data_IF_923223655867
#
_entry.id   IF_923223655867
#
_cell.length_a   1.000
_cell.length_b   1.000
_cell.length_c   1.000
_cell.angle_alpha   90.00
_cell.angle_beta   90.00
_cell.angle_gamma   90.00
#
_symmetry.space_group_name_H-M   'P 1'
#
loop_
_entity.id
_entity.type
_entity.pdbx_description
1 polymer ?
#
# COMPACT_ATOMS: atom_id res chain seq x y z
N UNK A 1 9.17 -7.10 16.46
CA UNK A 1 9.79 -6.02 15.83
C UNK A 1 8.83 -4.34 15.56
N UNK A 2 8.88 -3.53 15.42
CA UNK A 2 7.70 -2.64 14.63
C UNK A 2 8.36 -1.99 13.24
N UNK A 3 9.67 -2.55 12.31
CA UNK A 3 10.22 -2.17 11.63
C UNK A 3 10.47 -3.45 10.15
N UNK A 4 9.80 -4.61 10.88
CA UNK A 4 10.10 -5.73 10.59
C UNK A 4 8.46 -6.50 10.31
N UNK A 5 8.29 -7.11 8.98
CA UNK A 5 6.76 -7.27 8.60
C UNK A 5 7.06 -8.41 7.78
N UNK A 6 6.05 -9.59 8.60
CA UNK A 6 6.38 -11.01 7.85
C UNK A 6 6.77 -12.50 8.58
N UNK A 7 6.68 -13.45 8.44
CA UNK A 7 7.07 -14.44 9.53
C UNK A 7 8.22 -15.10 8.65
N UNK A 8 7.89 -15.86 7.44
CA UNK A 8 9.17 -17.02 6.89
C UNK A 8 9.45 -15.64 5.76
N UNK A 9 8.63 -15.06 4.97
CA UNK A 9 8.83 -13.99 4.02
C UNK A 9 8.77 -12.13 4.54
N UNK A 10 10.11 -12.25 5.14
CA UNK A 10 10.22 -10.89 6.01
C UNK A 10 10.22 -9.58 5.48
N UNK A 11 10.37 -8.15 5.74
CA UNK A 11 10.77 -7.43 5.26
C UNK A 11 11.56 -6.40 6.54
N UNK A 12 12.65 -5.77 6.48
CA UNK A 12 13.32 -5.08 7.14
C UNK A 12 12.73 -3.61 6.46
N UNK A 13 12.10 -2.61 6.72
CA UNK A 13 12.63 -1.14 5.98
C UNK A 13 13.19 -0.30 6.88
N UNK A 14 14.32 0.34 6.45
CA UNK A 14 15.18 1.31 6.77
C UNK A 14 15.30 2.99 6.14
N UNK A 15 15.44 3.94 6.80
CA UNK A 15 15.87 5.72 6.02
C UNK A 15 14.79 6.22 6.53
N UNK A 16 15.06 7.60 6.07
CA UNK A 16 14.10 8.50 6.26
C UNK A 16 13.85 9.50 4.85
N UNK A 17 12.88 10.23 4.58
CA UNK A 17 12.54 10.71 3.69
C UNK A 17 13.80 12.41 3.24
N UNK A 18 14.57 12.27 3.95
CA UNK A 18 15.71 13.37 3.94
C UNK A 18 16.78 13.14 4.87
N UNK A 19 17.26 11.65 4.62
CA UNK A 19 18.20 11.02 5.01
C UNK A 19 18.97 10.50 3.36
N UNK A 20 20.05 9.83 3.50
CA UNK A 20 21.00 9.29 2.76
C UNK A 20 20.18 8.51 1.63
N UNK A 21 18.90 8.14 2.13
CA UNK A 21 18.47 6.91 0.97
C UNK A 21 16.86 6.24 1.92
N UNK A 22 16.64 5.37 1.42
CA UNK A 22 15.14 4.62 2.19
C UNK A 22 15.57 2.82 1.31
N UNK A 23 15.49 2.18 1.87
CA UNK A 23 15.57 0.85 1.33
C UNK A 23 14.74 -0.08 2.61
N UNK A 24 15.49 -1.12 1.59
CA UNK A 24 14.52 -2.75 2.77
C UNK A 24 15.85 -3.90 2.76
N UNK A 25 15.33 -4.56 3.73
CA UNK A 25 16.24 -6.00 3.72
C UNK A 25 14.91 -6.84 3.28
N UNK A 26 15.10 -7.89 2.57
CA UNK A 26 14.41 -9.06 2.30
C UNK A 26 15.05 -10.42 3.12
N UNK A 27 14.76 -10.92 3.80
CA UNK A 27 14.81 -12.37 4.20
C UNK A 27 14.05 -13.45 3.94
N UNK A 28 14.54 -14.49 3.75
CA UNK A 28 13.19 -16.06 3.68
C UNK A 28 13.09 -15.67 2.12
N UNK A 29 13.37 -14.75 0.93
CA UNK A 29 13.11 -14.80 -0.49
C UNK A 29 13.52 -16.63 -0.76
N UNK A 30 12.96 -17.55 -1.30
CA UNK A 30 13.52 -19.11 -1.89
C UNK A 30 14.84 -18.66 -3.03
N UNK A 31 15.57 -19.32 -3.12
CA UNK A 31 16.99 -19.27 -3.98
C UNK A 31 16.20 -19.46 -5.36
N UNK A 32 17.14 -19.31 -6.38
CA UNK A 32 16.91 -19.62 -7.57
C UNK A 32 15.49 -18.77 -8.58
N UNK A 33 14.93 -18.01 -7.39
CA UNK A 33 13.98 -16.78 -8.58
C UNK A 33 14.76 -15.98 -9.06
N UNK A 34 14.25 -15.66 -10.41
CA UNK A 34 14.64 -14.83 -11.34
C UNK A 34 14.59 -13.40 -10.38
N UNK A 35 15.48 -12.19 -10.47
CA UNK A 35 15.57 -11.48 -9.53
C UNK A 35 16.55 -10.09 -10.52
N UNK A 36 15.70 -9.26 -11.14
CA UNK A 36 16.81 -7.81 -11.77
C UNK A 36 16.07 -6.71 -10.94
N UNK A 37 17.05 -5.80 -11.22
CA UNK A 37 16.39 -4.29 -10.48
C UNK A 37 15.83 -3.93 -11.09
N UNK A 38 15.62 -4.30 -12.89
CA UNK A 38 14.54 -3.57 -13.73
C UNK A 38 13.11 -4.10 -12.97
N UNK A 39 13.07 -5.44 -12.51
CA UNK A 39 11.58 -5.66 -12.25
C UNK A 39 10.87 -5.36 -10.99
N UNK A 40 11.83 -4.83 -10.10
CA UNK A 40 11.87 -4.02 -8.94
C UNK A 40 11.13 -2.33 -9.27
N UNK A 41 11.96 -1.92 -10.52
CA UNK A 41 12.05 -0.55 -10.99
C UNK A 41 10.20 0.19 -11.34
N UNK A 42 9.90 -1.20 -12.18
CA UNK A 42 8.29 -1.08 -12.94
C UNK A 42 7.59 -0.88 -11.19
N UNK A 43 7.59 -1.63 -10.84
CA UNK A 43 6.51 -0.48 -9.37
C UNK A 43 6.71 0.14 -8.50
N UNK A 44 8.06 0.61 -8.65
CA UNK A 44 8.90 1.88 -8.47
C UNK A 44 8.55 3.06 -8.79
N UNK A 45 8.40 3.05 -9.99
CA UNK A 45 8.08 3.84 -10.93
C UNK A 45 6.73 4.48 -10.49
N UNK A 46 5.71 3.07 -10.38
CA UNK A 46 4.15 3.37 -10.46
C UNK A 46 3.95 4.09 -8.83
N UNK A 47 4.76 4.47 -7.64
CA UNK A 47 4.72 4.98 -6.68
C UNK A 47 5.49 6.12 -6.86
N UNK A 48 6.45 6.56 -7.60
CA UNK A 48 7.04 7.55 -7.20
C UNK A 48 6.95 8.80 -7.22
N UNK A 49 7.01 10.31 -6.46
CA UNK A 49 6.48 11.28 -6.82
C UNK A 49 6.51 11.93 -8.34
N UNK A 50 6.13 12.77 -8.09
CA UNK A 50 6.12 13.45 -9.63
C UNK A 50 5.90 12.99 -10.65
N UNK A 51 5.17 11.94 -10.79
CA UNK A 51 4.38 11.12 -11.88
C UNK A 51 3.42 11.35 -12.91
N UNK A 52 2.48 12.72 -12.48
CA UNK A 52 1.59 13.24 -12.93
C UNK A 52 1.73 14.96 -12.34
N UNK A 53 0.27 15.31 -12.88
CA UNK A 53 -0.38 16.72 -12.02
C UNK A 53 -1.01 16.79 -11.25
N UNK A 54 -1.60 15.76 -10.83
CA UNK A 54 -2.49 15.25 -9.67
C UNK A 54 -1.81 14.91 -8.36
N UNK A 55 -0.27 14.61 -8.75
CA UNK A 55 0.49 14.09 -7.21
C UNK A 55 1.31 15.16 -6.97
N UNK A 56 2.20 15.11 -6.08
CA UNK A 56 3.57 16.11 -5.46
C UNK A 56 4.08 16.51 -6.54
N UNK A 57 4.66 17.37 -6.85
CA UNK A 57 5.89 18.62 -7.99
C UNK A 57 7.39 17.63 -7.28
N UNK A 58 7.23 17.11 -6.45
CA UNK A 58 8.42 16.71 -6.19
C UNK A 58 9.26 15.62 -6.90
N UNK A 59 9.88 15.38 -7.65
CA UNK A 59 11.12 14.97 -8.56
C UNK A 59 12.02 14.00 -7.84
N UNK A 60 11.56 12.10 -7.94
CA UNK A 60 12.73 11.31 -7.41
C UNK A 60 12.81 10.40 -8.62
N UNK A 61 13.85 9.90 -9.43
CA UNK A 61 13.29 8.71 -9.94
C UNK A 61 13.17 7.55 -8.62
N UNK A 62 13.38 7.33 -8.17
CA UNK A 62 13.52 5.90 -7.41
C UNK A 62 13.99 5.08 -7.53
N UNK A 63 15.40 5.15 -8.60
CA UNK A 63 16.12 4.14 -8.66
C UNK A 63 16.59 3.46 -7.73
N UNK A 64 16.41 2.36 -8.07
CA UNK A 64 17.06 1.03 -7.06
C UNK A 64 18.34 0.30 -7.41
N UNK A 65 18.91 0.00 -6.50
CA UNK A 65 20.22 -0.69 -6.33
C UNK A 65 20.03 -2.10 -5.17
N UNK A 66 20.19 -3.31 -5.83
CA UNK A 66 20.32 -4.43 -5.17
C UNK A 66 21.53 -4.59 -4.82
N UNK A 67 21.58 -4.63 -3.80
CA UNK A 67 23.12 -4.58 -2.89
C UNK A 67 23.68 -5.97 -2.66
N UNK A 68 22.87 -6.84 -2.42
CA UNK A 68 23.36 -8.30 -2.09
C UNK A 68 21.72 -9.55 -2.47
N UNK A 69 22.31 -10.31 -1.95
CA UNK A 69 21.39 -11.54 -2.02
C UNK A 69 20.85 -12.16 -3.59
N UNK A 70 21.69 -11.52 -4.40
CA UNK A 70 21.33 -12.15 -6.12
C UNK A 70 22.91 -12.29 -6.71
N UNK A 71 22.53 -13.17 -7.84
CA UNK A 71 23.75 -13.45 -8.33
C UNK A 71 23.79 -14.13 -9.79
N UNK A 72 24.46 -13.61 -11.25
CA UNK A 72 23.75 -14.38 -12.32
C UNK A 72 22.17 -14.04 -12.30
N UNK A 73 21.40 -13.08 -11.80
CA UNK A 73 20.05 -12.76 -12.20
C UNK A 73 19.25 -13.70 -11.19
N UNK A 74 19.65 -14.63 -10.47
CA UNK A 74 19.05 -14.96 -9.69
C UNK A 74 19.21 -14.72 -7.93
N UNK A 75 18.14 -15.28 -7.19
CA UNK A 75 18.29 -15.04 -5.85
C UNK A 75 19.15 -16.36 -5.23
N UNK A 76 19.81 -15.64 -3.93
CA UNK A 76 20.31 -16.50 -3.22
C UNK A 76 19.85 -17.59 -2.35
N UNK A 77 18.82 -17.20 -1.76
CA UNK A 77 18.18 -17.52 -0.58
C UNK A 77 19.18 -16.82 0.51
N UNK A 78 19.61 -16.24 0.56
CA UNK A 78 20.32 -14.93 1.79
C UNK A 78 19.57 -13.58 1.48
N UNK A 79 19.99 -13.15 2.71
CA UNK A 79 19.19 -11.30 2.32
C UNK A 79 19.34 -10.79 1.58
N UNK A 80 17.98 -10.23 0.80
CA UNK A 80 18.40 -8.98 -0.12
C UNK A 80 17.79 -8.04 0.04
N UNK A 81 19.28 -7.04 0.36
CA UNK A 81 19.27 -5.97 0.31
C UNK A 81 19.23 -5.16 -0.78
N UNK A 82 17.70 -3.93 -0.56
CA UNK A 82 17.43 -2.95 -1.61
C UNK A 82 17.91 -1.84 -0.75
N UNK A 83 18.48 -0.82 -2.01
CA UNK A 83 18.48 0.86 -1.72
C UNK A 83 17.60 1.64 -2.82
N UNK A 84 17.44 2.90 -1.99
CA UNK A 84 16.82 3.79 -2.63
C UNK A 84 17.49 4.89 -2.67
N UNK A 85 18.58 5.64 -3.33
CA UNK A 85 19.00 7.01 -2.84
C UNK A 85 18.14 8.61 -2.99
N UNK A 86 17.94 9.42 -1.81
CA UNK A 86 17.18 10.71 -2.02
C UNK A 86 18.19 11.12 -2.93
N UNK A 87 17.26 11.94 -3.21
CA UNK A 87 17.73 13.09 -4.79
C UNK A 87 17.59 14.68 -4.33
N UNK A 88 16.56 14.79 -4.26
CA UNK A 88 15.75 16.09 -4.28
C UNK A 88 14.96 16.55 -3.04
N UNK A 89 15.71 16.58 -1.75
CA UNK A 89 15.96 17.05 -0.97
C UNK A 89 15.75 18.36 -0.48
N UNK A 90 14.93 18.86 -0.05
CA UNK A 90 14.55 20.85 0.37
C UNK A 90 14.48 20.85 1.86
N UNK A 91 15.34 20.32 2.99
CA UNK A 91 15.46 20.92 4.42
C UNK A 91 14.47 22.92 4.38
N UNK A 92 14.66 23.96 3.75
CA UNK A 92 14.47 24.65 4.38
C UNK A 92 12.95 24.85 3.75
N UNK A 93 12.17 24.30 3.18
CA UNK A 93 10.80 24.08 3.23
C UNK A 93 10.06 23.65 4.82
N UNK A 94 10.79 23.08 5.26
CA UNK A 94 10.52 22.42 7.06
C UNK A 94 10.67 23.36 8.39
N UNK A 95 11.20 24.63 8.27
CA UNK A 95 11.96 25.03 9.12
C UNK A 95 11.02 25.87 9.95
N UNK A 96 9.69 26.00 9.47
CA UNK A 96 8.47 26.18 10.71
C UNK A 96 8.06 25.63 11.43
N UNK A 97 7.86 24.37 10.33
CA UNK A 97 7.26 22.94 11.28
C UNK A 97 8.74 22.32 12.16
N UNK A 98 9.58 23.22 12.23
CA UNK A 98 10.82 22.81 13.52
C UNK A 98 10.04 23.20 15.34
N UNK A 99 9.58 24.00 14.83
CA UNK A 99 8.70 24.59 16.11
C UNK A 99 6.79 24.27 16.85
N UNK A 100 6.29 24.37 15.99
CA UNK A 100 5.02 23.84 15.63
C UNK A 100 4.79 22.17 14.63
N UNK A 101 3.64 21.55 15.66
CA UNK A 101 3.22 20.69 15.39
C UNK A 101 2.17 20.79 13.77
N UNK A 102 2.30 19.85 12.79
CA UNK A 102 0.88 19.86 11.70
C UNK A 102 0.04 19.20 12.08
N UNK A 103 -1.17 19.91 12.16
CA UNK A 103 -2.47 19.14 12.32
C UNK A 103 -2.26 17.59 11.70
N UNK A 104 -2.99 16.92 12.22
CA UNK A 104 -3.22 15.63 11.91
C UNK A 104 -2.26 14.86 10.98
N UNK A 105 -0.57 15.30 11.62
CA UNK A 105 0.59 14.40 11.20
C UNK A 105 1.21 14.15 12.48
N UNK A 106 2.23 12.72 12.06
CA UNK A 106 2.70 12.45 13.73
C UNK A 106 3.99 13.05 14.01
N UNK A 107 3.98 14.46 13.59
CA UNK A 107 5.04 15.18 14.42
C UNK A 107 5.09 14.75 16.08
N UNK A 108 3.90 15.49 16.30
CA UNK A 108 3.79 15.82 17.75
C UNK A 108 3.53 14.66 18.43
N UNK A 109 3.15 13.04 18.19
CA UNK A 109 3.00 11.59 18.54
C UNK A 109 4.76 11.36 18.40
N UNK A 110 5.32 11.46 17.68
CA UNK A 110 6.90 10.78 17.92
C UNK A 110 7.32 11.77 18.56
N UNK A 111 7.05 13.53 19.08
CA UNK A 111 8.13 13.73 19.69
C UNK A 111 7.65 13.60 21.49
N UNK A 112 6.12 13.17 21.56
CA UNK A 112 5.81 12.53 22.50
C UNK A 112 6.21 11.30 23.03
N UNK A 113 6.90 10.03 22.23
CA UNK A 113 6.76 8.94 21.96
C UNK A 113 8.28 8.98 22.12
N UNK A 114 9.44 9.56 21.56
CA UNK A 114 10.44 9.58 21.68
C UNK A 114 11.81 10.57 21.70
N UNK A 115 11.06 11.43 22.27
CA UNK A 115 11.69 12.91 23.00
C UNK A 115 12.44 13.49 21.60
N UNK A 116 12.11 13.08 20.28
CA UNK A 116 13.08 13.63 19.41
C UNK A 116 12.12 13.27 17.82
N UNK A 117 11.88 14.18 17.08
CA UNK A 117 12.05 13.69 15.91
C UNK A 117 12.59 14.18 14.56
N UNK A 118 12.43 13.27 13.49
CA UNK A 118 12.98 14.29 12.26
C UNK A 118 12.13 15.03 11.54
N UNK A 119 12.34 16.54 11.67
CA UNK A 119 11.53 17.66 10.83
C UNK A 119 11.24 17.19 9.86
N UNK A 120 12.16 17.30 9.29
CA UNK A 120 12.67 17.05 7.40
C UNK A 120 12.18 15.95 6.86
N UNK A 121 10.92 16.55 6.34
CA UNK A 121 10.11 15.70 5.37
C UNK A 121 9.36 14.75 6.39
N UNK A 122 9.06 14.68 7.52
CA UNK A 122 8.82 13.59 8.76
C UNK A 122 9.59 12.50 9.04
N UNK A 123 10.59 11.92 8.70
CA UNK A 123 11.29 11.11 8.59
C UNK A 123 10.49 9.55 7.98
N UNK A 124 10.48 8.58 8.86
CA UNK A 124 9.96 7.59 8.85
C UNK A 124 8.15 7.82 8.76
N UNK A 125 7.79 8.63 9.10
CA UNK A 125 6.45 9.16 9.08
C UNK A 125 5.94 9.72 7.51
N UNK A 126 6.76 9.89 6.76
CA UNK A 126 6.59 10.46 5.05
C UNK A 126 6.35 9.12 4.63
N UNK A 127 5.24 8.51 3.68
CA UNK A 127 5.04 8.55 2.35
C UNK A 127 6.41 7.54 1.71
N UNK A 128 7.41 8.43 1.43
CA UNK A 128 8.63 7.94 1.44
C UNK A 128 9.22 6.49 1.75
N UNK A 129 8.75 6.64 2.68
CA UNK A 129 9.48 4.87 4.01
C UNK A 129 8.52 3.56 2.88
N UNK A 130 7.61 4.14 2.14
CA UNK A 130 6.80 3.12 1.47
C UNK A 130 7.43 2.48 0.11
N UNK A 131 8.71 3.38 0.01
CA UNK A 131 9.19 2.45 -0.95
C UNK A 131 10.21 0.99 -0.82
N UNK A 132 10.51 0.90 0.23
CA UNK A 132 11.22 -0.53 1.01
C UNK A 132 9.58 -1.30 0.56
N UNK A 133 8.98 -0.98 1.02
CA UNK A 133 7.28 -1.91 1.08
C UNK A 133 7.48 -2.01 -0.17
N UNK A 134 7.12 -1.31 -1.67
CA UNK A 134 7.08 -1.42 -2.65
C UNK A 134 7.71 -2.59 -3.73
N UNK A 135 9.30 -2.28 -2.73
CA UNK A 135 11.04 -3.02 -3.19
C UNK A 135 10.65 -4.40 -2.92
N UNK A 136 10.10 -4.92 -2.13
CA UNK A 136 10.04 -6.01 -1.40
C UNK A 136 8.80 -6.82 -1.72
N UNK A 137 7.64 -6.09 -2.06
CA UNK A 137 6.50 -6.50 -3.08
C UNK A 137 6.53 -6.98 -4.27
N UNK A 138 7.59 -6.06 -5.07
CA UNK A 138 7.97 -6.54 -6.11
C UNK A 138 9.20 -7.44 -6.39
N UNK A 139 10.08 -8.18 -5.31
CA UNK A 139 10.73 -9.09 -4.84
C UNK A 139 9.76 -10.23 -5.08
N UNK A 140 8.73 -10.11 -3.96
CA UNK A 140 7.71 -10.88 -3.83
C UNK A 140 6.55 -11.58 -5.03
N UNK A 141 6.55 -10.67 -6.04
CA UNK A 141 5.72 -10.74 -7.18
C UNK A 141 6.91 -11.63 -8.00
N UNK A 142 8.24 -11.66 -8.00
CA UNK A 142 9.05 -12.53 -8.83
C UNK A 142 8.59 -14.53 -8.09
N UNK A 143 8.65 -13.97 -6.84
CA UNK A 143 8.60 -15.69 -5.86
C UNK A 143 6.97 -15.96 -6.62
N UNK A 144 5.72 -15.15 -6.88
CA UNK A 144 4.62 -15.66 -7.29
C UNK A 144 4.79 -15.90 -8.83
N UNK A 145 5.66 -15.55 -9.68
CA UNK A 145 5.64 -15.72 -10.84
C UNK A 145 6.19 -17.53 -11.11
N UNK A 146 7.26 -17.67 -10.20
CA UNK A 146 7.70 -19.19 -9.98
C UNK A 146 6.82 -19.72 -9.30
N UNK A 147 5.73 -19.62 -7.94
CA UNK A 147 5.58 -20.85 -7.66
C UNK A 147 3.54 -20.92 -7.35
N UNK A 148 3.21 -19.46 -8.00
CA UNK A 148 2.13 -19.39 -8.11
C UNK A 148 1.39 -18.59 -9.32
N UNK A 149 1.89 -19.25 -10.66
CA UNK A 149 2.00 -17.88 -11.98
C UNK A 149 0.80 -17.87 -12.39
N UNK A 150 -0.38 -17.94 -11.61
CA UNK A 150 -1.66 -17.89 -12.12
C UNK A 150 -1.93 -16.43 -11.17
N UNK A 151 -1.77 -16.30 -10.53
CA UNK A 151 -1.89 -15.22 -9.27
C UNK A 151 -1.85 -13.94 -9.78
N UNK A 152 -3.08 -12.90 -9.74
CA UNK A 152 -3.08 -11.79 -10.12
C UNK A 152 -3.32 -10.87 -9.45
N UNK A 153 -2.80 -9.53 -8.59
CA UNK A 153 -3.32 -8.64 -7.98
C UNK A 153 -3.14 -7.19 -8.38
N UNK A 154 -4.73 -6.70 -8.01
CA UNK A 154 -5.05 -5.95 -9.01
C UNK A 154 -5.83 -4.70 -8.13
N UNK A 155 -4.74 -3.59 -7.87
CA UNK A 155 -5.43 -2.19 -7.15
C UNK A 155 -5.50 -1.30 -7.95
N UNK A 156 -6.58 -0.74 -7.31
CA UNK A 156 -7.24 0.86 -7.94
C UNK A 156 -7.82 1.61 -7.20
N UNK A 157 -8.02 3.03 -7.49
CA UNK A 157 -8.88 4.17 -6.73
C UNK A 157 -10.69 3.68 -7.33
N UNK A 158 -11.29 3.38 -5.98
CA UNK A 158 -12.61 2.97 -6.37
C UNK A 158 -13.32 4.50 -5.87
N UNK A 159 -13.11 5.40 -4.99
CA UNK A 159 -13.19 6.50 -4.25
C UNK A 159 -12.67 7.86 -4.29
N UNK A 160 -12.86 8.79 -4.58
CA UNK A 160 -12.27 10.01 -4.36
C UNK A 160 -13.28 10.93 -4.04
N UNK A 161 -13.59 11.47 -2.16
CA UNK A 161 -14.23 12.34 -1.95
C UNK A 161 -15.88 11.45 -2.17
N UNK A 162 -16.52 12.13 -3.02
CA UNK A 162 -17.84 11.09 -3.26
C UNK A 162 -17.74 10.67 -4.56
N UNK A 163 -17.24 11.13 -5.65
CA UNK A 163 -16.93 10.42 -6.77
C UNK A 163 -16.78 8.45 -6.21
N UNK A 164 -17.48 7.63 -6.70
CA UNK A 164 -17.36 6.42 -6.27
C UNK A 164 -17.53 5.33 -7.76
N UNK A 165 -16.59 4.58 -7.75
CA UNK A 165 -16.39 3.98 -9.27
C UNK A 165 -17.76 2.72 -9.51
N UNK A 166 -17.97 2.57 -10.56
CA UNK A 166 -19.20 1.49 -10.66
C UNK A 166 -18.96 0.35 -11.69
N UNK A 167 -17.82 -0.05 -11.70
CA UNK A 167 -16.92 -0.80 -12.43
C UNK A 167 -16.91 -2.13 -11.61
N UNK A 168 -17.79 -2.89 -12.51
CA UNK A 168 -17.73 -4.93 -11.67
C UNK A 168 -16.34 -5.10 -11.96
N UNK A 169 -16.04 -5.83 -10.37
CA UNK A 169 -14.72 -7.05 -10.68
C UNK A 169 -14.26 -7.49 -11.46
N UNK A 170 -15.22 -8.10 -12.15
CA UNK A 170 -14.63 -9.31 -13.23
C UNK A 170 -14.31 -8.34 -14.37
N UNK A 171 -14.81 -7.22 -14.72
CA UNK A 171 -14.21 -6.44 -15.67
C UNK A 171 -12.97 -5.89 -15.61
N UNK A 172 -12.15 -5.81 -14.17
CA UNK A 172 -10.65 -5.13 -14.28
C UNK A 172 -10.18 -5.49 -14.73
N UNK A 173 -8.69 -4.82 -15.67
CA UNK A 173 -7.50 -5.24 -15.75
C UNK A 173 -6.39 -4.04 -15.73
N UNK A 174 -5.51 -4.55 -15.60
CA UNK A 174 -4.19 -4.06 -15.26
C UNK A 174 -4.14 -2.55 -16.49
N UNK A 175 -4.17 -2.71 -17.47
CA UNK A 175 -4.48 -1.99 -18.82
C UNK A 175 -5.22 -0.87 -18.60
N UNK A 176 -6.30 -1.16 -17.74
CA UNK A 176 -7.51 -0.03 -17.51
C UNK A 176 -7.02 1.00 -16.78
N UNK A 177 -6.65 0.51 -15.33
CA UNK A 177 -6.47 0.62 -14.57
C UNK A 177 -5.51 1.67 -14.31
N UNK A 178 -4.48 1.43 -15.26
CA UNK A 178 -2.97 2.63 -15.37
C UNK A 178 -2.82 3.41 -17.08
N UNK A 179 -4.22 3.04 -17.57
CA UNK A 179 -4.49 3.66 -18.93
C UNK A 179 -4.88 5.29 -18.42
N UNK A 180 -4.66 5.53 -17.21
CA UNK A 180 -5.02 6.77 -16.18
C UNK A 180 -4.20 7.26 -15.08
N UNK A 181 -3.90 8.68 -15.19
CA UNK A 181 -3.41 8.82 -14.16
C UNK A 181 -3.91 8.72 -12.72
N UNK A 182 -4.64 8.11 -12.59
CA UNK A 182 -5.85 8.31 -11.32
C UNK A 182 -5.93 7.17 -11.00
N UNK A 183 -5.30 6.30 -11.78
CA UNK A 183 -5.80 4.65 -11.98
C UNK A 183 -7.29 4.36 -11.11
N UNK A 184 -8.04 4.92 -12.00
CA UNK A 184 -9.78 5.05 -11.88
C UNK A 184 -9.88 3.81 -13.09
N UNK A 185 -11.15 2.62 -12.45
CA UNK A 185 -11.09 1.79 -13.16
C UNK A 185 -11.61 2.10 -14.79
N UNK A 186 -12.58 2.97 -14.69
CA UNK A 186 -13.14 3.58 -15.55
C UNK A 186 -12.94 4.83 -16.57
N UNK A 187 -11.80 4.46 -17.33
CA UNK A 187 -11.71 5.69 -18.51
C UNK A 187 -12.31 7.17 -18.84
N UNK A 188 -13.40 7.08 -18.77
CA UNK A 188 -14.39 7.66 -19.31
C UNK A 188 -15.18 8.49 -18.16
N UNK A 189 -14.97 7.75 -16.58
CA UNK A 189 -15.13 8.80 -15.22
C UNK A 189 -13.71 9.27 -15.08
N UNK A 190 -12.47 8.74 -15.41
CA UNK A 190 -11.38 9.24 -14.62
C UNK A 190 -11.23 10.65 -14.88
N UNK A 191 -11.69 11.48 -16.24
CA UNK A 191 -11.54 13.03 -16.29
C UNK A 191 -12.03 13.93 -15.33
N UNK A 192 -13.73 13.27 -14.82
CA UNK A 192 -14.24 13.97 -13.72
C UNK A 192 -13.38 13.90 -12.30
N UNK A 193 -12.63 12.86 -12.30
CA UNK A 193 -12.03 12.28 -10.97
C UNK A 193 -10.70 13.52 -11.00
N UNK A 194 -10.15 13.19 -11.64
CA UNK A 194 -8.86 14.32 -12.57
C UNK A 194 -8.66 15.73 -11.87
N UNK A 195 -10.32 16.38 -12.41
CA UNK A 195 -10.63 17.52 -12.97
C UNK A 195 -11.05 17.81 -10.90
N UNK A 196 -11.60 17.11 -9.43
CA UNK A 196 -12.03 16.96 -8.87
C UNK A 196 -10.51 17.30 -7.75
N UNK A 197 -9.55 16.41 -8.22
CA UNK A 197 -8.26 16.74 -7.92
C UNK A 197 -7.62 17.88 -7.83
N UNK A 198 -7.84 18.25 -9.44
CA UNK A 198 -7.02 19.41 -9.82
C UNK A 198 -7.79 20.56 -9.01
N UNK A 199 -9.19 20.95 -9.04
CA UNK A 199 -9.89 21.77 -8.43
C UNK A 199 -9.17 21.70 -6.80
N UNK A 200 -9.55 21.31 -5.80
CA UNK A 200 -8.70 20.62 -4.72
C UNK A 200 -7.32 21.28 -4.84
N UNK A 201 -6.69 21.13 -5.36
CA UNK A 201 -5.45 21.74 -5.53
C UNK A 201 -5.33 22.85 -5.88
N UNK A 202 -5.93 23.44 -6.17
CA UNK A 202 -5.81 24.82 -6.85
C UNK A 202 -6.46 25.35 -5.95
N UNK A 203 -7.26 25.11 -4.45
CA UNK A 203 -7.73 25.66 -3.31
C UNK A 203 -6.41 25.84 -2.22
N UNK A 204 -5.80 25.00 -2.74
CA UNK A 204 -4.57 24.56 -1.20
C UNK A 204 -4.80 23.46 -0.86
N UNK A 205 -6.11 22.77 -0.77
CA UNK A 205 -6.30 21.51 -0.07
C UNK A 205 -6.06 20.16 -0.39
N UNK A 206 -6.30 19.22 0.38
CA UNK A 206 -6.39 17.71 -0.30
C UNK A 206 -7.36 17.18 -0.06
N UNK A 207 -7.59 15.60 -0.56
CA UNK A 207 -9.03 15.08 -0.92
C UNK A 207 -8.43 13.24 -0.35
N UNK A 208 -9.85 12.85 0.30
CA UNK A 208 -9.09 11.19 0.44
C UNK A 208 -9.84 10.16 -0.72
N UNK A 209 -9.99 9.31 -0.12
CA UNK A 209 -11.06 8.28 -1.00
C UNK A 209 -10.57 6.76 -0.61
N UNK A 210 -10.82 5.98 -1.22
CA UNK A 210 -10.43 4.46 -1.07
C UNK A 210 -9.98 4.13 -2.54
N UNK A 211 -9.19 3.21 -2.02
CA UNK A 211 -8.28 2.02 -2.78
C UNK A 211 -9.13 0.52 -2.57
N UNK A 212 -9.43 0.07 -3.66
CA UNK A 212 -9.65 -1.20 -3.52
C UNK A 212 -9.40 -2.06 -4.11
N UNK A 213 -8.80 -3.64 -3.80
CA UNK A 213 -8.31 -4.55 -4.10
C UNK A 213 -8.82 -5.71 -4.61
N UNK A 214 -8.61 -6.47 -5.37
CA UNK A 214 -9.18 -7.91 -6.01
C UNK A 214 -7.65 -8.94 -6.42
N UNK A 215 -8.00 -9.92 -5.40
CA UNK A 215 -6.73 -10.79 -5.60
C UNK A 215 -7.31 -11.80 -6.27
N UNK A 216 -6.63 -12.34 -7.75
CA UNK A 216 -7.38 -13.51 -8.29
C UNK A 216 -6.11 -14.71 -8.39
N UNK A 217 -6.81 -16.12 -8.22
CA UNK A 217 -5.92 -17.05 -8.46
C UNK A 217 -5.24 -17.94 -7.08
N UNK A 218 -5.39 -17.07 -6.10
CA UNK A 218 -5.07 -17.39 -4.37
C UNK A 218 -6.06 -19.44 -4.11
N UNK A 219 -5.17 -20.12 -4.39
CA UNK A 219 -5.62 -21.49 -3.65
C UNK A 219 -6.13 -21.11 -2.76
N UNK A 220 -7.27 -22.28 -2.65
CA UNK A 220 -7.61 -22.62 -0.69
C UNK A 220 -6.81 -23.06 0.15
N UNK A 221 -6.98 -22.67 1.19
CA UNK A 221 -5.97 -22.94 2.28
C UNK A 221 -4.41 -21.99 3.05
N UNK A 222 -4.51 -20.35 2.57
CA UNK A 222 -3.64 -19.61 2.95
C UNK A 222 -4.35 -18.95 4.02
N UNK A 223 -3.70 -19.12 5.06
CA UNK A 223 -3.80 -18.26 6.07
C UNK A 223 -4.13 -19.27 7.48
N UNK A 224 -3.60 -18.52 8.69
CA UNK A 224 -3.46 -19.66 9.85
C UNK A 224 -4.49 -18.96 11.39
N UNK A 225 -5.57 -19.93 11.16
CA UNK A 225 -6.44 -19.62 12.68
C UNK A 225 -5.34 -19.47 14.00
N UNK A 226 -5.78 -19.00 14.99
CA UNK A 226 -6.65 -18.21 15.37
C UNK A 226 -6.23 -16.80 15.46
N UNK A 227 -5.11 -16.25 14.69
CA UNK A 227 -4.28 -15.23 15.18
C UNK A 227 -4.01 -14.46 14.06
N UNK A 228 -3.24 -15.30 13.48
CA UNK A 228 -2.26 -14.91 11.80
C UNK A 228 -3.84 -15.36 10.39
N UNK A 229 -4.73 -15.13 11.03
CA UNK A 229 -6.08 -14.97 9.90
C UNK A 229 -5.54 -13.84 8.69
N UNK A 230 -5.97 -14.52 7.82
CA UNK A 230 -5.27 -14.18 6.28
C UNK A 230 -5.93 -12.93 6.24
N UNK A 231 -7.22 -12.14 6.35
CA UNK A 231 -8.00 -10.91 6.58
C UNK A 231 -7.29 -10.15 7.96
N UNK A 232 -7.00 -10.77 9.24
CA UNK A 232 -6.03 -10.40 9.69
C UNK A 232 -4.99 -10.19 9.69
N UNK A 233 -3.84 -10.17 9.06
CA UNK A 233 -2.50 -9.58 8.50
C UNK A 233 -2.84 -8.88 7.13
N UNK A 234 -3.98 -9.19 6.60
CA UNK A 234 -4.12 -7.54 4.99
C UNK A 234 -4.61 -6.76 5.93
N UNK A 235 -5.19 -6.84 6.87
CA UNK A 235 -5.62 -5.26 7.67
C UNK A 235 -4.87 -4.66 8.42
N UNK A 236 -3.65 -5.46 9.14
CA UNK A 236 -2.60 -5.07 9.71
C UNK A 236 -1.75 -4.85 8.96
N UNK A 237 -1.45 -5.13 7.65
CA UNK A 237 -0.88 -4.94 6.56
C UNK A 237 -1.09 -3.39 5.96
N UNK A 238 -2.48 -3.33 5.30
CA UNK A 238 -3.20 -1.96 4.84
C UNK A 238 -3.38 -0.90 6.27
N UNK A 239 -3.32 -0.79 7.14
CA UNK A 239 -3.81 -0.07 8.24
C UNK A 239 -1.77 0.15 9.05
N UNK A 240 -1.33 -0.45 8.68
CA UNK A 240 0.12 0.43 8.65
C UNK A 240 0.84 1.00 7.46
N UNK A 241 -0.01 1.46 6.35
CA UNK A 241 0.32 2.50 5.26
C UNK A 241 -0.20 3.60 6.01
N UNK A 242 0.82 4.83 5.30
CA UNK A 242 0.75 6.28 5.82
C UNK A 242 -0.99 6.18 5.14
N UNK A 243 -1.70 7.26 6.24
CA UNK A 243 -2.50 7.92 6.11
C UNK A 243 -3.89 7.16 5.93
N UNK A 244 -3.94 5.43 5.86
CA UNK A 244 -4.80 4.79 5.86
C UNK A 244 -5.66 5.20 7.12
N UNK A 245 -7.10 4.76 7.32
CA UNK A 245 -7.82 4.53 8.11
C UNK A 245 -8.88 3.75 8.62
N UNK A 246 -9.33 3.04 7.40
CA UNK A 246 -10.23 1.60 7.22
C UNK A 246 -9.69 0.79 6.46
N UNK A 247 -10.48 -0.63 7.01
CA UNK A 247 -9.67 -1.74 6.16
C UNK A 247 -11.43 -2.77 5.97
N UNK A 248 -11.96 -3.10 5.13
CA UNK A 248 -12.75 -3.53 5.04
C UNK A 248 -12.75 -5.06 3.84
N UNK A 249 -13.16 -6.17 4.61
CA UNK A 249 -13.21 -7.37 3.71
C UNK A 249 -14.16 -7.86 2.79
N UNK A 250 -14.50 -8.28 1.55
CA UNK A 250 -16.05 -8.69 1.08
C UNK A 250 -16.91 -7.99 1.46
N UNK A 251 -18.12 -7.81 1.85
CA UNK A 251 -19.03 -7.15 2.54
C UNK A 251 -19.46 -6.39 3.31
N UNK A 252 -17.81 -6.18 4.08
CA UNK A 252 -17.35 -5.14 5.09
C UNK A 252 -18.82 -4.87 5.86
N UNK A 253 -18.98 -3.46 6.26
CA UNK A 253 -19.88 -3.14 7.53
C UNK A 253 -21.23 -3.11 6.83
N UNK A 254 -21.32 -3.41 5.10
CA UNK A 254 -22.27 -3.41 4.37
C UNK A 254 -23.61 -5.08 4.80
N UNK A 255 -22.56 -6.10 4.85
CA UNK A 255 -22.66 -6.86 5.34
C UNK A 255 -23.35 -7.54 7.14
N UNK A 256 -23.20 -6.28 7.83
CA UNK A 256 -23.94 -6.59 9.16
C UNK A 256 -25.39 -5.88 8.95
N UNK A 257 -25.69 -5.31 7.79
CA UNK A 257 -27.16 -5.20 7.45
C UNK A 257 -27.91 -6.16 7.10
N UNK A 258 -27.33 -7.24 6.70
CA UNK A 258 -27.74 -8.70 6.13
C UNK A 258 -28.24 -9.53 7.34
N UNK A 259 -29.32 -10.89 6.89
CA UNK A 259 -29.60 -11.63 7.63
C UNK A 259 -28.83 -12.83 7.22
N UNK A 260 -28.75 -13.57 8.23
CA UNK A 260 -27.12 -14.50 7.87
C UNK A 260 -27.83 -15.66 6.60
N UNK A 261 -29.01 -15.86 6.44
CA UNK A 261 -29.23 -16.55 5.07
C UNK A 261 -29.17 -15.95 3.96
N UNK A 262 -29.11 -14.27 3.90
CA UNK A 262 -29.27 -13.68 2.57
C UNK A 262 -27.42 -13.10 2.53
N UNK A 263 -25.98 -13.38 3.54
CA UNK A 263 -25.26 -13.30 3.56
C UNK A 263 -24.12 -14.30 3.20
N UNK A 264 -24.83 -15.28 3.70
CA UNK A 264 -24.24 -17.13 3.69
C UNK A 264 -23.71 -17.54 2.18
N UNK A 265 -22.63 -17.69 1.94
CA UNK A 265 -22.12 -17.68 0.46
C UNK A 265 -22.27 -19.29 0.41
N UNK A 266 -23.27 -19.89 -0.32
CA UNK A 266 -23.28 -21.11 -0.44
C UNK A 266 -22.54 -21.75 -1.56
N UNK A 267 -21.93 -22.91 -0.95
CA UNK A 267 -21.04 -24.02 -1.36
C UNK A 267 -21.93 -25.05 -2.77
N UNK A 268 -21.36 -24.74 -3.98
CA UNK A 268 -21.22 -25.56 -5.31
C UNK A 268 -20.27 -26.29 -5.62
N UNK A 269 -20.45 -27.36 -6.18
CA UNK A 269 -19.26 -27.70 -7.22
C UNK A 269 -19.43 -27.97 -8.47
N UNK A 270 -18.26 -27.12 -8.69
CA UNK A 270 -18.50 -26.62 -10.85
C UNK A 270 -16.84 -27.78 -11.03
N UNK A 271 -17.18 -28.75 -11.54
CA UNK A 271 -16.02 -29.30 -12.54
C UNK A 271 -15.23 -29.91 -11.55
N UNK A 272 -15.77 -30.48 -10.27
CA UNK A 272 -15.09 -31.19 -9.09
C UNK A 272 -14.03 -29.92 -8.35
N UNK A 273 -14.40 -28.88 -8.59
CA UNK A 273 -13.85 -28.01 -7.39
C UNK A 273 -14.98 -27.07 -7.01
N UNK A 274 -14.68 -27.29 -5.71
CA UNK A 274 -15.81 -26.65 -4.64
C UNK A 274 -15.32 -24.89 -4.36
N UNK A 275 -16.94 -24.15 -5.30
CA UNK A 275 -16.84 -22.95 -5.37
C UNK A 275 -18.02 -22.31 -4.39
N UNK A 276 -17.89 -21.20 -4.49
CA UNK A 276 -19.13 -20.00 -3.61
C UNK A 276 -20.01 -19.31 -5.00
N UNK A 277 -21.51 -19.55 -4.74
CA UNK A 277 -22.48 -18.48 -5.24
C UNK A 277 -22.32 -17.09 -5.58
N UNK A 278 -21.62 -16.84 -4.22
CA UNK A 278 -21.86 -15.16 -3.78
C UNK A 278 -20.38 -15.21 -3.21
N UNK A 279 -19.64 -14.00 -3.10
CA UNK A 279 -18.34 -13.99 -2.40
C UNK A 279 -18.64 -12.70 -1.29
N UNK A 280 -19.39 -12.96 -0.55
CA UNK A 280 -19.75 -11.76 0.72
C UNK A 280 -18.60 -12.07 1.48
N UNK A 281 -18.33 -13.23 1.91
CA UNK A 281 -17.06 -13.36 3.00
C UNK A 281 -15.73 -12.57 2.15
N UNK A 282 -15.66 -12.27 1.18
CA UNK A 282 -14.24 -11.56 0.18
C UNK A 282 -13.34 -12.71 -0.14
N UNK A 283 -13.33 -14.06 0.02
CA UNK A 283 -12.39 -14.92 -0.49
C UNK A 283 -11.54 -15.84 0.38
N UNK A 284 -11.97 -15.33 1.74
CA UNK A 284 -11.65 -15.58 3.58
C UNK A 284 -13.17 -16.05 4.58
N UNK A 285 -12.52 -17.75 4.71
CA UNK A 285 -13.58 -18.21 5.54
C UNK A 285 -12.85 -18.47 6.55
N UNK A 286 -13.04 -18.30 7.97
CA UNK A 286 -12.46 -18.65 9.44
C UNK A 286 -11.09 -18.37 8.96
N UNK A 287 -10.35 -17.29 8.63
CA UNK A 287 -9.25 -16.83 8.55
C UNK A 287 -8.38 -17.99 7.27
N UNK A 288 -8.92 -18.30 6.74
CA UNK A 288 -8.61 -19.17 5.53
C UNK A 288 -9.10 -19.22 4.29
N UNK A 289 -7.96 -18.61 3.33
CA UNK A 289 -8.75 -18.28 1.43
C UNK A 289 -9.24 -19.95 1.10
N UNK A 290 -10.43 -19.77 0.71
CA UNK A 290 -11.21 -20.69 0.32
C UNK A 290 -11.04 -21.27 -1.30
N UNK A 291 -10.56 -19.95 -2.08
CA UNK A 291 -10.26 -20.72 -3.34
C UNK A 291 -10.96 -19.31 -4.04
N UNK A 292 -12.15 -18.66 -3.83
CA UNK A 292 -12.49 -17.44 -4.61
C UNK A 292 -11.69 -15.53 -4.47
N UNK A 293 -12.19 -14.86 -5.16
CA UNK A 293 -11.39 -13.85 -5.72
C UNK A 293 -10.85 -13.40 -4.08
N UNK A 294 -9.89 -12.44 -3.87
CA UNK A 294 -10.16 -12.07 -2.32
C UNK A 294 -10.39 -10.69 -2.71
N UNK A 295 -11.36 -9.65 -1.79
CA UNK A 295 -11.62 -8.19 -2.13
C UNK A 295 -11.58 -7.68 -0.96
N UNK A 296 -11.04 -6.70 -0.97
CA UNK A 296 -10.71 -5.84 0.27
C UNK A 296 -10.72 -4.46 -0.25
N UNK A 297 -11.25 -3.53 0.41
CA UNK A 297 -11.00 -1.67 0.39
C UNK A 297 -10.14 -1.31 1.51
N UNK A 298 -9.49 0.05 1.52
CA UNK A 298 -8.43 0.72 2.29
C UNK A 298 -8.82 2.42 2.41
N UNK A 299 -9.46 2.54 2.89
CA UNK A 299 -9.88 3.93 3.17
C UNK A 299 -8.17 4.75 3.47
N UNK A 300 -8.34 6.06 2.65
CA UNK A 300 -7.00 6.83 3.22
C UNK A 300 -8.12 8.22 3.05
N UNK A 301 -7.11 8.90 4.52
CA UNK A 301 -7.43 10.21 4.89
C UNK A 301 -7.36 11.13 3.95
N UNK A 302 -7.50 12.43 3.82
CA UNK A 302 -6.37 13.72 3.10
C UNK A 302 -5.50 13.12 3.70
N UNK A 303 -4.86 14.33 2.43
CA UNK A 303 -3.30 14.74 3.32
C UNK A 303 -3.40 15.68 3.91
N UNK A 304 -2.21 15.67 5.54
CA UNK A 304 -2.35 16.55 6.19
C UNK A 304 -2.13 17.68 6.35
N UNK A 305 -0.97 18.03 5.29
CA UNK A 305 0.00 19.14 5.31
C UNK A 305 -0.78 19.62 3.85
N UNK A 306 -1.54 20.84 4.21
CA UNK A 306 -1.94 21.48 3.35
C UNK A 306 -1.43 23.08 2.82
N UNK A 307 -1.83 23.54 1.93
CA UNK A 307 -1.55 25.09 1.68
C UNK A 307 -2.01 26.11 2.19
N UNK A 308 -3.53 25.69 2.97
CA UNK A 308 -4.53 26.45 3.34
C UNK A 308 -3.56 26.78 4.98
N UNK A 309 -4.29 28.17 5.58
CA UNK A 309 -3.60 28.35 7.06
C UNK A 309 -4.02 27.23 8.33
N UNK A 310 -3.89 26.75 8.70
CA UNK A 310 -4.72 25.75 9.63
C UNK A 310 -4.00 26.13 11.34
N UNK A 311 -5.18 26.22 12.36
CA UNK A 311 -5.28 26.57 13.54
C UNK A 311 -4.00 25.03 14.22
N UNK A 312 -2.90 25.72 15.02
CA UNK A 312 -2.21 24.59 15.73
C UNK A 312 -1.97 24.98 17.04
N UNK A 313 -0.62 24.27 17.54
CA UNK A 313 0.10 24.91 19.00
C UNK A 313 1.31 25.12 18.34
N UNK A 314 2.41 25.38 19.13
CA UNK A 314 3.84 25.46 19.27
C UNK A 314 4.22 24.28 19.60
N UNK A 315 5.99 23.38 20.33
CA UNK A 315 6.44 22.89 21.10
C UNK A 315 5.91 22.90 22.08
N UNK A 316 6.18 24.63 22.62
CA UNK A 316 5.94 25.15 24.10
C UNK A 316 4.27 25.04 24.86
N UNK A 317 3.37 24.97 23.51
CA UNK A 317 2.10 24.48 23.71
C UNK A 317 1.49 26.02 23.53
N UNK A 318 1.94 27.07 22.82
CA UNK A 318 1.39 28.22 22.73
C UNK A 318 0.57 28.16 20.95
N UNK A 319 -0.44 28.65 20.99
CA UNK A 319 -1.56 28.72 19.94
C UNK A 319 -0.71 29.28 19.09
N UNK A 320 -0.73 28.69 17.65
CA UNK A 320 0.12 29.57 16.19
C UNK A 320 -0.56 29.34 15.52
N UNK A 321 -0.70 29.57 13.93
CA UNK A 321 -1.06 29.11 12.82
C UNK A 321 0.35 28.58 12.11
N UNK A 322 -0.19 27.90 11.38
CA UNK A 322 0.83 27.23 10.57
C UNK A 322 0.13 27.21 8.87
N UNK A 323 0.79 27.70 8.23
CA UNK A 323 0.47 27.95 6.36
C UNK A 323 1.77 27.04 5.88
N UNK A 324 1.48 25.60 5.42
CA UNK A 324 2.70 24.85 5.34
C UNK A 324 3.26 24.90 3.84
N UNK A 325 4.07 25.65 3.66
CA UNK A 325 4.61 25.84 2.07
C UNK A 325 5.66 24.49 1.65
N UNK A 326 5.12 23.37 0.85
CA UNK A 326 5.34 22.30 1.03
C UNK A 326 5.20 21.79 -0.53
N UNK A 327 5.78 20.21 -0.98
CA UNK A 327 5.75 19.70 -2.11
C UNK A 327 4.93 18.70 -1.65
N UNK A 328 2.96 18.59 -1.68
CA UNK A 328 2.37 17.72 -0.87
C UNK A 328 1.16 17.24 -2.02
N UNK A 329 1.30 15.83 -1.68
CA UNK A 329 0.29 15.21 -3.01
C UNK A 329 -1.44 16.03 -2.21
N UNK A 330 -2.09 16.45 -3.55
CA UNK A 330 -3.44 16.81 -3.38
C UNK A 330 -4.16 15.66 -2.92
N UNK A 331 -4.05 14.50 -3.87
CA UNK A 331 -4.55 13.28 -3.13
C UNK A 331 -3.60 12.07 -3.47
N UNK A 332 -3.66 11.36 -2.07
CA UNK A 332 -2.55 10.00 -1.91
C UNK A 332 -2.93 8.85 -2.72
N UNK A 333 -4.59 8.73 -3.08
CA UNK A 333 -4.84 7.36 -3.67
C UNK A 333 -4.24 6.81 -4.92
N UNK A 334 -3.36 7.82 -6.38
CA UNK A 334 -2.49 7.01 -7.41
C UNK A 334 -1.55 6.68 -6.91
N UNK A 335 -0.67 7.28 -5.83
CA UNK A 335 0.53 6.74 -5.41
C UNK A 335 0.65 5.53 -4.17
N UNK A 336 -0.93 5.47 -3.54
CA UNK A 336 -1.44 4.33 -2.68
C UNK A 336 -1.77 3.00 -3.51
N UNK A 337 -2.20 2.87 -4.62
CA UNK A 337 -2.65 1.90 -5.31
C UNK A 337 -1.06 0.54 -5.25
N UNK A 338 0.22 0.98 -6.14
CA UNK A 338 1.33 0.03 -6.03
C UNK A 338 1.54 -0.11 -4.93
N UNK A 339 1.05 0.48 -3.65
CA UNK A 339 1.02 0.41 -2.06
C UNK A 339 0.50 -0.99 -1.66
N UNK A 340 -0.90 -0.74 -1.86
CA UNK A 340 -1.79 -1.38 -1.85
C UNK A 340 -1.63 -3.19 -1.96
N UNK A 341 -0.91 -3.15 -3.37
CA UNK A 341 -0.66 -4.40 -4.04
C UNK A 341 0.52 -4.85 -3.54
N UNK A 342 1.10 -4.05 -3.35
CA UNK A 342 3.00 -4.76 -2.41
C UNK A 342 2.70 -5.16 -1.03
N UNK A 343 1.53 -4.64 -0.54
CA UNK A 343 1.72 -5.31 0.93
C UNK A 343 0.46 -6.13 1.01
N UNK A 344 -0.40 -6.35 -0.15
CA UNK A 344 -0.89 -7.69 -0.56
C UNK A 344 -0.03 -8.65 -0.67
N UNK A 345 1.13 -8.65 -1.65
CA UNK A 345 2.35 -9.64 -2.67
C UNK A 345 2.96 -9.91 -0.68
N UNK A 346 3.14 -8.99 0.14
CA UNK A 346 4.13 -9.93 1.24
C UNK A 346 3.35 -10.43 2.36
N UNK A 347 1.90 -10.00 2.41
CA UNK A 347 1.27 -11.38 2.92
C UNK A 347 0.52 -12.35 2.76
N UNK A 348 0.67 -12.27 1.30
CA UNK A 348 0.25 -13.46 0.49
C UNK A 348 1.18 -14.44 0.25
N UNK A 349 2.58 -13.86 0.01
CA UNK A 349 4.05 -14.68 0.02
C UNK A 349 4.40 -15.31 1.11
N UNK A 350 4.08 -14.87 2.13
CA UNK A 350 4.70 -15.38 3.77
C UNK A 350 3.61 -16.38 4.05
N UNK A 351 2.30 -15.86 3.97
CA UNK A 351 1.25 -17.44 4.03
C UNK A 351 1.40 -18.52 2.93
N UNK A 352 1.95 -18.33 1.73
CA UNK A 352 2.39 -19.18 1.02
C UNK A 352 3.33 -20.12 1.19
N UNK A 353 4.27 -19.24 1.59
CA UNK A 353 5.86 -19.91 1.81
C UNK A 353 5.33 -21.01 3.99
N UNK A 354 4.34 -19.93 4.26
CA UNK A 354 4.26 -21.05 5.47
C UNK A 354 3.36 -22.47 5.46
N UNK A 355 1.87 -22.01 4.62
CA UNK A 355 1.14 -23.24 3.68
C UNK A 355 2.56 -24.20 3.28
N UNK A 356 2.97 -24.33 2.44
CA UNK A 356 4.11 -25.24 1.83
C UNK A 356 4.68 -25.59 2.58
N UNK A 357 5.41 -25.10 3.92
CA UNK A 357 6.48 -25.54 4.49
C UNK A 357 5.57 -26.70 5.32
N UNK A 358 4.32 -26.68 5.63
CA UNK A 358 3.25 -27.37 6.06
C UNK A 358 3.03 -28.36 5.43
N UNK A 359 2.50 -28.34 3.89
CA UNK A 359 2.35 -29.59 3.21
C UNK A 359 3.36 -30.35 2.79
N UNK A 360 4.44 -30.15 3.02
CA UNK A 360 5.68 -30.96 2.49
C UNK A 360 6.09 -31.45 3.91
N UNK A 361 5.92 -31.68 5.03
CA UNK A 361 5.67 -32.10 6.63
C UNK A 361 5.73 -33.11 6.41
#
# INVERSE_FOLDING_TARGET
MPNTFGHLFRITTFGESHGGGVGVVVDGCPPRVPLAAADIQVDLDRRRPGQSKIVTPRKESDTCEILSGVSDGQTLGTPIAILVRNQDQRPEAYKEMETLYRPSHADYTYQAKYGIRAVQGGGRASARETIGRVAGGAVAQQVFRKLLPGLEILAYVSQVHDLVATVAPEKLSFAEIEGNIVRWPDGAEAERVIALIEKVRSEGDSVGGVVSCVVRGVPPGLGEPVFDKLEADLAKAMLSLPASKGFEIGSGFAGTRLRGSEHNDAFVNEGGRIRTTTNRSGGVQGGISNGEEIVFRVAFKPTATIAQAQQTVSMAGEAAELKARGRHDPCVLPRAVPMVEAMARLVLVDHLLRHRALANA
#
